data_IF_414086344288
#
_entry.id   IF_414086344288
#
_cell.length_a   1.000
_cell.length_b   1.000
_cell.length_c   1.000
_cell.angle_alpha   90.00
_cell.angle_beta   90.00
_cell.angle_gamma   90.00
#
_symmetry.space_group_name_H-M   'P 1'
#
loop_
_entity.id
_entity.type
_entity.pdbx_description
1 polymer ?
#
# COMPACT_ATOMS: atom_id res chain seq x y z
N UNK A 1 23.63 -42.23 40.57
CA UNK A 1 25.32 -41.36 41.33
C UNK A 1 25.48 -40.45 39.46
N UNK A 2 24.95 -39.17 39.38
CA UNK A 2 25.98 -38.01 39.09
C UNK A 2 25.75 -38.54 37.01
N UNK A 3 24.75 -37.67 36.58
CA UNK A 3 25.20 -36.89 36.00
C UNK A 3 25.60 -36.13 35.13
N UNK A 4 26.28 -36.34 34.22
CA UNK A 4 27.30 -36.10 33.06
C UNK A 4 27.01 -34.92 32.78
N UNK A 5 27.53 -33.68 33.23
CA UNK A 5 27.30 -32.57 32.19
C UNK A 5 28.10 -32.23 31.11
N UNK A 6 27.73 -31.75 30.42
CA UNK A 6 28.64 -30.93 29.09
C UNK A 6 27.21 -29.83 28.39
N UNK A 7 26.79 -29.13 29.38
CA UNK A 7 26.29 -27.72 28.19
C UNK A 7 26.90 -26.49 28.67
N UNK A 8 28.20 -26.54 27.52
CA UNK A 8 29.29 -25.77 27.30
C UNK A 8 28.33 -24.76 26.45
N UNK A 9 28.61 -23.69 26.60
CA UNK A 9 28.97 -22.27 25.95
C UNK A 9 28.51 -22.22 24.56
N UNK A 10 27.50 -21.61 24.40
CA UNK A 10 27.49 -20.60 22.82
C UNK A 10 26.91 -19.21 23.16
N UNK A 11 27.67 -17.75 24.05
CA UNK A 11 26.92 -16.64 24.35
C UNK A 11 27.85 -16.30 23.45
N UNK A 12 27.53 -15.99 21.70
CA UNK A 12 28.51 -15.60 21.15
C UNK A 12 27.65 -14.89 20.38
N UNK A 13 27.80 -13.39 19.65
CA UNK A 13 26.88 -12.32 19.59
C UNK A 13 26.57 -12.76 17.94
N UNK A 14 25.22 -11.84 17.61
CA UNK A 14 25.05 -12.00 16.13
C UNK A 14 24.01 -11.41 15.74
N UNK A 15 23.76 -10.05 16.29
CA UNK A 15 22.84 -8.94 15.26
C UNK A 15 21.67 -10.06 14.84
N UNK A 16 20.45 -10.11 15.72
CA UNK A 16 19.37 -10.21 14.94
C UNK A 16 18.54 -8.80 14.49
N UNK A 17 19.09 -8.25 14.00
CA UNK A 17 18.38 -7.18 13.09
C UNK A 17 17.26 -7.83 12.69
N UNK A 18 16.36 -7.56 13.11
CA UNK A 18 15.23 -8.60 12.49
C UNK A 18 14.76 -7.32 11.92
N UNK A 19 15.47 -6.81 10.90
CA UNK A 19 15.46 -6.40 9.36
C UNK A 19 13.78 -6.81 8.35
N UNK A 20 12.61 -7.29 9.53
CA UNK A 20 11.39 -7.61 8.72
C UNK A 20 11.39 -6.14 7.74
N UNK A 21 11.26 -6.93 6.53
CA UNK A 21 11.76 -6.18 4.97
C UNK A 21 10.96 -5.34 5.19
N UNK A 22 10.62 -3.97 5.69
CA UNK A 22 9.74 -2.54 5.37
C UNK A 22 8.98 -3.04 4.49
N UNK A 23 7.81 -3.24 4.50
CA UNK A 23 6.63 -3.10 3.14
C UNK A 23 7.29 -2.02 2.60
N UNK A 24 7.20 -1.92 1.10
CA UNK A 24 7.78 -0.86 0.38
C UNK A 24 6.62 0.30 0.41
N UNK A 25 7.57 1.43 1.25
CA UNK A 25 6.29 2.66 1.74
C UNK A 25 5.41 3.19 0.11
N UNK A 26 4.05 2.47 0.26
CA UNK A 26 2.60 2.94 -0.39
C UNK A 26 2.83 4.48 -0.74
N UNK A 27 2.06 4.95 -1.74
CA UNK A 27 1.97 6.40 -1.82
C UNK A 27 1.56 6.85 -1.01
N UNK A 28 2.21 7.99 -0.29
CA UNK A 28 1.81 8.80 1.02
C UNK A 28 0.18 9.56 1.07
N UNK A 29 -0.79 9.50 1.85
CA UNK A 29 -1.87 10.17 2.28
C UNK A 29 -1.87 11.56 1.08
N UNK A 30 -0.77 12.07 1.30
CA UNK A 30 -1.31 13.44 0.71
C UNK A 30 -1.22 13.62 -0.84
N UNK A 31 -0.53 12.40 -1.14
CA UNK A 31 -0.11 12.20 -2.40
C UNK A 31 -1.06 11.11 -3.24
N UNK A 32 -2.55 10.79 -2.39
CA UNK A 32 -3.05 9.49 -3.25
C UNK A 32 -4.61 10.32 -3.92
N UNK A 33 -5.02 11.42 -3.50
CA UNK A 33 -5.48 12.50 -3.77
C UNK A 33 -5.06 12.36 -5.51
N UNK A 34 -3.91 13.17 -5.65
CA UNK A 34 -3.29 13.49 -6.88
C UNK A 34 -2.68 12.59 -7.92
N UNK A 35 -1.98 11.38 -6.85
CA UNK A 35 -2.27 10.33 -7.84
C UNK A 35 -3.47 9.56 -8.91
N UNK A 36 -4.27 9.54 -7.98
CA UNK A 36 -5.74 9.28 -8.70
C UNK A 36 -6.13 10.06 -9.86
N UNK A 37 -6.34 11.76 -9.60
CA UNK A 37 -6.36 13.01 -10.30
C UNK A 37 -5.48 12.94 -11.75
N UNK A 38 -3.71 12.50 -11.32
CA UNK A 38 -3.26 12.19 -12.92
C UNK A 38 -3.34 10.71 -13.44
N UNK A 39 -4.29 9.85 -12.84
CA UNK A 39 -4.86 8.98 -13.59
C UNK A 39 -6.55 9.58 -14.29
N UNK A 40 -6.68 10.09 -13.56
CA UNK A 40 -7.94 10.51 -14.07
C UNK A 40 -7.85 11.59 -15.47
N UNK A 41 -6.39 11.79 -15.39
CA UNK A 41 -6.39 12.89 -16.66
C UNK A 41 -5.31 12.00 -17.52
N UNK A 42 -5.05 11.12 -17.44
CA UNK A 42 -3.43 10.17 -18.57
C UNK A 42 -4.09 9.05 -18.40
N UNK A 43 -4.59 8.63 -17.99
CA UNK A 43 -5.59 6.48 -18.25
C UNK A 43 -4.32 5.81 -17.98
N UNK A 44 -3.34 6.16 -16.84
CA UNK A 44 -1.97 5.63 -17.34
C UNK A 44 -2.39 5.33 -15.56
N UNK A 45 -1.99 4.01 -15.21
CA UNK A 45 -2.14 3.50 -13.97
C UNK A 45 -1.04 2.24 -13.58
N UNK A 46 -0.40 1.36 -14.65
CA UNK A 46 0.20 0.57 -14.21
C UNK A 46 1.70 0.69 -13.28
N UNK A 47 2.21 1.47 -13.42
CA UNK A 47 3.72 1.98 -12.90
C UNK A 47 2.81 2.43 -11.33
N UNK A 48 2.50 3.29 -10.91
CA UNK A 48 1.40 3.55 -9.65
C UNK A 48 0.70 2.26 -9.11
N UNK A 49 -0.27 1.70 -9.43
CA UNK A 49 -1.44 0.47 -9.16
C UNK A 49 -0.72 -0.01 -7.78
N UNK A 50 0.25 -0.74 -7.78
CA UNK A 50 0.52 -1.07 -6.51
C UNK A 50 1.22 -0.26 -5.29
N UNK A 51 1.27 0.68 -5.39
CA UNK A 51 1.74 1.65 -4.62
C UNK A 51 0.96 2.43 -3.82
N UNK A 52 0.00 2.31 -4.60
CA UNK A 52 -1.13 3.67 -4.43
C UNK A 52 -2.01 2.73 -3.50
N UNK A 53 -2.22 1.08 -4.30
CA UNK A 53 -3.21 0.09 -3.24
C UNK A 53 -2.78 0.49 -1.84
N UNK A 54 -1.14 0.00 -1.60
CA UNK A 54 -1.07 -0.07 -0.56
C UNK A 54 -0.88 1.44 0.11
N UNK A 55 -1.06 2.28 -0.23
CA UNK A 55 -1.25 3.70 -0.19
C UNK A 55 -2.67 4.12 0.58
N UNK A 56 -3.38 3.12 -0.18
CA UNK A 56 -5.10 3.66 0.36
C UNK A 56 -5.14 2.38 1.50
N UNK A 57 -4.92 1.34 1.41
CA UNK A 57 -4.86 -0.02 2.75
C UNK A 57 -4.29 0.85 3.77
N UNK A 58 -3.36 1.14 3.87
CA UNK A 58 -2.91 2.28 4.87
C UNK A 58 -3.14 3.07 5.75
N UNK A 59 -4.24 4.12 4.72
CA UNK A 59 -5.22 4.74 4.78
C UNK A 59 -6.24 4.21 5.53
N UNK A 60 -7.04 2.59 5.54
CA UNK A 60 -8.02 1.87 5.86
C UNK A 60 -8.85 1.83 4.53
N UNK A 61 -8.52 2.57 3.76
CA UNK A 61 -9.19 2.73 2.21
C UNK A 61 -9.54 0.78 1.92
N UNK A 62 -9.90 0.38 1.89
CA UNK A 62 -10.07 -1.05 1.95
C UNK A 62 -10.93 -1.20 0.38
N UNK A 63 -11.63 -0.60 -0.03
CA UNK A 63 -12.59 -1.07 -0.05
C UNK A 63 -12.54 -0.05 -2.16
N UNK A 64 -11.99 1.34 -1.55
CA UNK A 64 -10.96 2.15 -2.67
C UNK A 64 -9.88 1.71 -3.29
N UNK A 65 -9.57 0.66 -2.62
CA UNK A 65 -7.95 -0.05 -2.93
C UNK A 65 -8.85 -1.60 -4.21
N UNK A 66 -9.52 -2.21 -3.19
CA UNK A 66 -10.25 -2.91 -4.57
C UNK A 66 -10.95 -2.28 -5.46
N UNK A 67 -11.59 -1.48 -5.59
CA UNK A 67 -11.92 -0.80 -6.83
C UNK A 67 -10.78 -0.37 -7.56
N UNK A 68 -9.87 0.17 -7.16
CA UNK A 68 -8.57 0.54 -8.08
C UNK A 68 -8.00 -0.79 -8.39
N UNK A 69 -7.97 -1.68 -8.02
CA UNK A 69 -7.30 -3.04 -8.73
C UNK A 69 -8.09 -3.47 -9.80
N UNK A 70 -9.65 -2.93 -9.92
CA UNK A 70 -10.30 -3.21 -11.19
C UNK A 70 -9.96 -2.48 -12.63
N UNK A 71 -9.08 -1.26 -12.39
CA UNK A 71 -8.64 -0.74 -13.32
C UNK A 71 -7.75 -1.78 -14.26
N UNK A 72 -7.10 -2.75 -14.16
CA UNK A 72 -6.52 -3.33 -14.93
C UNK A 72 -7.56 -4.45 -16.09
N UNK A 73 -8.92 -4.41 -15.33
CA UNK A 73 -9.74 -5.29 -16.38
C UNK A 73 -10.78 -3.87 -17.06
N UNK A 74 -9.84 -2.87 -17.12
CA UNK A 74 -10.79 -1.74 -17.98
C UNK A 74 -10.43 -1.56 -19.37
N UNK A 75 -10.75 -2.07 -20.34
CA UNK A 75 -10.11 -1.97 -21.58
C UNK A 75 -10.06 -0.97 -22.23
N UNK A 76 -10.75 0.46 -21.67
CA UNK A 76 -10.26 1.51 -22.41
C UNK A 76 -9.76 2.81 -21.42
N UNK A 77 -8.93 3.51 -21.84
CA UNK A 77 -8.46 4.53 -21.53
C UNK A 77 -9.77 5.65 -20.80
N UNK A 78 -9.98 6.04 -21.48
CA UNK A 78 -11.56 6.31 -20.84
C UNK A 78 -12.35 6.60 -19.65
N UNK A 79 -12.56 4.71 -19.50
CA UNK A 79 -13.37 4.39 -18.75
C UNK A 79 -12.30 4.29 -17.44
N UNK A 80 -11.26 3.72 -17.59
CA UNK A 80 -10.00 4.14 -16.28
C UNK A 80 -9.98 5.47 -15.77
N UNK A 81 -10.00 6.39 -16.70
CA UNK A 81 -9.88 8.18 -16.49
C UNK A 81 -11.21 8.37 -15.76
N UNK A 82 -12.64 7.76 -15.84
CA UNK A 82 -13.64 7.97 -15.21
C UNK A 82 -13.72 7.47 -13.82
N UNK A 83 -12.92 6.10 -13.89
CA UNK A 83 -13.00 5.20 -12.50
C UNK A 83 -12.12 6.21 -11.78
N UNK A 84 -11.00 6.42 -12.47
CA UNK A 84 -9.50 7.34 -11.19
C UNK A 84 -10.61 8.55 -10.57
N UNK A 85 -11.28 9.32 -11.12
CA UNK A 85 -12.25 10.86 -11.36
C UNK A 85 -13.24 10.02 -10.39
N UNK A 86 -13.74 9.14 -9.93
CA UNK A 86 -15.24 8.77 -9.13
C UNK A 86 -14.27 8.47 -8.09
N UNK A 87 -13.46 7.86 -8.48
CA UNK A 87 -12.24 7.12 -6.96
C UNK A 87 -11.30 8.26 -6.08
N UNK A 88 -10.80 9.16 -7.08
CA UNK A 88 -9.92 10.30 -6.26
C UNK A 88 -11.26 11.35 -5.23
N UNK A 89 -12.60 11.37 -5.91
CA UNK A 89 -13.60 12.22 -4.94
C UNK A 89 -13.72 11.40 -4.00
N UNK A 90 -13.83 10.31 -3.97
CA UNK A 90 -14.30 9.30 -2.63
C UNK A 90 -13.53 9.38 -1.86
N UNK A 91 -12.24 8.99 -2.21
CA UNK A 91 -10.76 8.98 -1.71
C UNK A 91 -10.87 10.24 -0.43
N UNK A 92 -10.79 11.53 -1.49
CA UNK A 92 -10.91 12.86 -0.73
C UNK A 92 -12.08 13.33 -0.17
N UNK A 93 -13.01 12.84 0.31
CA UNK A 93 -14.19 12.35 0.58
C UNK A 93 -13.57 11.91 2.15
N UNK A 94 -13.53 10.80 2.17
CA UNK A 94 -13.21 9.97 3.04
C UNK A 94 -11.95 10.29 3.90
N UNK A 95 -10.50 10.70 3.73
CA UNK A 95 -9.50 11.16 4.25
C UNK A 95 -9.94 12.52 4.92
N UNK A 96 -11.05 13.51 3.93
CA UNK A 96 -11.73 14.72 5.09
C UNK A 96 -12.14 13.92 6.73
N UNK A 97 -13.29 12.66 6.44
CA UNK A 97 -13.87 12.17 7.24
C UNK A 97 -12.94 11.66 8.66
N UNK A 98 -11.79 10.95 8.21
CA UNK A 98 -10.77 10.09 9.05
C UNK A 98 -10.60 10.98 9.82
N UNK A 99 -10.15 12.39 9.15
CA UNK A 99 -9.14 13.38 10.37
C UNK A 99 -10.14 14.31 11.45
N UNK A 100 -11.61 13.84 11.66
CA UNK A 100 -12.46 13.63 12.91
C UNK A 100 -12.39 12.77 13.68
#
# INVERSE_FOLDING_TARGET
>A
MILVGCLGLVSGCGIWGNEASKPPPGIAKAELVATLDKIAETGKYQDVLQQLTIGLEREGLMQEAANLQQFSTLESEERVKRSAKKLSSEVKKKLAKTTQ
#
